data_IF_893872026572
#
_entry.id   IF_893872026572
#
_cell.length_a   1.000
_cell.length_b   1.000
_cell.length_c   1.000
_cell.angle_alpha   90.00
_cell.angle_beta   90.00
_cell.angle_gamma   90.00
#
_symmetry.space_group_name_H-M   'P 1'
#
loop_
_entity.id
_entity.type
_entity.pdbx_description
1 polymer ?
#
# COMPACT_ATOMS: atom_id res chain seq x y z
N UNK A 1 12.53 9.22 3.51
CA UNK A 1 11.36 7.93 2.84
C UNK A 1 11.37 7.05 4.57
N UNK A 2 9.72 7.10 4.65
CA UNK A 2 10.04 6.17 5.90
C UNK A 2 10.48 5.02 5.67
N UNK A 3 10.35 3.63 6.57
CA UNK A 3 10.59 2.63 6.09
C UNK A 3 9.08 1.88 5.90
N UNK A 4 8.37 2.38 6.18
CA UNK A 4 6.92 2.04 5.74
C UNK A 4 6.49 2.33 4.03
N UNK A 5 7.04 3.61 3.42
CA UNK A 5 7.32 3.60 2.15
C UNK A 5 8.18 2.95 1.46
N UNK A 6 8.95 2.91 2.30
CA UNK A 6 10.65 1.61 1.24
C UNK A 6 9.74 0.40 0.81
N UNK A 7 8.74 -0.03 2.04
CA UNK A 7 8.47 -1.64 2.25
C UNK A 7 7.15 -1.48 1.18
N UNK A 8 6.58 -0.72 1.35
CA UNK A 8 5.39 -0.41 -0.12
C UNK A 8 5.92 -0.53 -1.34
N UNK A 9 6.86 0.08 -1.67
CA UNK A 9 7.67 0.18 -2.66
C UNK A 9 8.37 -1.00 -3.45
N UNK A 10 9.18 -1.87 -2.00
CA UNK A 10 9.33 -2.90 -1.90
C UNK A 10 8.70 -4.02 -2.94
N UNK A 11 7.36 -4.52 -2.32
CA UNK A 11 6.45 -5.18 -2.09
C UNK A 11 5.76 -4.55 -3.90
N UNK A 12 5.77 -3.29 -4.53
CA UNK A 12 5.05 -3.21 -5.56
C UNK A 12 6.38 -4.13 -6.82
N UNK A 13 7.33 -3.25 -6.28
CA UNK A 13 8.54 -4.26 -6.71
C UNK A 13 8.52 -5.71 -7.39
N UNK A 14 8.77 -6.44 -5.95
CA UNK A 14 8.09 -8.19 -6.62
C UNK A 14 7.16 -8.29 -6.62
N UNK A 15 6.04 -7.75 -6.31
CA UNK A 15 4.69 -7.90 -7.27
C UNK A 15 4.85 -8.33 -8.81
N UNK A 16 5.46 -7.05 -9.41
CA UNK A 16 5.78 -6.82 -10.49
C UNK A 16 6.86 -8.11 -11.54
N UNK A 17 7.52 -8.61 -10.47
CA UNK A 17 8.58 -9.62 -10.94
C UNK A 17 7.69 -10.87 -10.73
N UNK A 18 6.70 -11.23 -9.70
CA UNK A 18 6.37 -12.69 -9.62
C UNK A 18 5.51 -12.66 -10.53
N UNK A 19 4.85 -13.63 -10.78
CA UNK A 19 3.85 -14.23 -11.72
C UNK A 19 2.37 -14.59 -11.09
N UNK A 20 2.78 -15.38 -9.85
CA UNK A 20 2.33 -16.28 -8.95
C UNK A 20 1.53 -14.69 -8.49
N UNK A 21 1.77 -14.31 -7.91
CA UNK A 21 1.31 -13.02 -6.70
C UNK A 21 0.35 -12.27 -8.02
N UNK A 22 1.08 -11.96 -9.01
CA UNK A 22 0.02 -11.27 -10.45
C UNK A 22 -1.32 -12.27 -10.36
N UNK A 23 -1.01 -13.23 -10.74
CA UNK A 23 -2.24 -14.52 -10.82
C UNK A 23 -3.14 -14.08 -9.63
N UNK A 24 -3.07 -14.17 -8.58
CA UNK A 24 -3.38 -13.78 -7.17
C UNK A 24 -4.38 -12.33 -6.93
N UNK A 25 -3.64 -11.40 -7.61
CA UNK A 25 -4.27 -10.14 -7.53
C UNK A 25 -4.93 -9.45 -9.09
N UNK A 26 -5.04 -10.74 -9.76
CA UNK A 26 -5.52 -10.89 -11.34
C UNK A 26 -7.45 -10.44 -10.84
N UNK A 27 -7.78 -8.80 -11.72
CA UNK A 27 -8.97 -9.10 -11.41
C UNK A 27 -9.26 -7.50 -10.31
N UNK A 28 -8.61 -7.46 -9.51
CA UNK A 28 -8.75 -6.22 -8.85
C UNK A 28 -8.27 -4.79 -9.52
N UNK A 29 -9.03 -3.90 -9.50
CA UNK A 29 -7.86 -2.55 -9.99
C UNK A 29 -8.27 -1.48 -8.98
N UNK A 30 -7.44 -0.44 -8.56
CA UNK A 30 -7.64 0.31 -7.22
C UNK A 30 -6.69 1.72 -7.51
N UNK A 31 -6.86 2.56 -7.25
CA UNK A 31 -5.47 3.27 -6.75
C UNK A 31 -5.75 3.81 -5.00
N UNK A 32 -4.55 3.09 -4.38
CA UNK A 32 -4.47 3.01 -2.90
C UNK A 32 -3.36 4.13 -2.70
N UNK A 33 -4.21 5.61 -1.96
CA UNK A 33 -3.29 6.45 -1.27
C UNK A 33 -2.41 6.25 -0.16
N UNK A 34 -1.70 6.70 0.14
CA UNK A 34 -0.98 6.24 1.83
C UNK A 34 -0.63 7.80 1.98
N UNK A 35 -0.89 8.33 3.24
CA UNK A 35 -0.73 9.44 3.79
C UNK A 35 0.54 9.37 5.19
N UNK A 36 1.38 9.19 5.62
CA UNK A 36 2.33 8.64 6.81
C UNK A 36 3.24 9.59 7.24
N UNK A 37 2.50 9.20 8.56
CA UNK A 37 2.92 10.57 9.42
C UNK A 37 2.47 11.87 9.56
N UNK A 38 1.27 11.89 8.71
CA UNK A 38 0.82 13.64 8.10
C UNK A 38 1.82 14.12 7.43
N UNK A 39 2.77 13.95 6.45
CA UNK A 39 3.98 14.54 6.18
C UNK A 39 4.40 13.99 4.75
N UNK A 40 3.93 12.41 4.76
CA UNK A 40 4.56 11.93 3.71
C UNK A 40 3.60 11.03 2.56
N UNK A 41 3.72 11.51 1.53
CA UNK A 41 2.32 11.37 0.15
C UNK A 41 3.02 10.28 -0.47
N UNK A 42 2.46 9.25 -0.53
CA UNK A 42 2.83 8.62 -2.06
C UNK A 42 1.82 7.40 -2.27
N UNK A 43 1.80 6.81 -3.47
CA UNK A 43 0.21 5.99 -3.84
C UNK A 43 0.49 5.06 -4.60
N UNK A 44 0.01 3.49 -4.41
CA UNK A 44 0.34 2.36 -5.78
C UNK A 44 -1.40 2.25 -6.54
N UNK A 45 -1.19 1.99 -7.65
CA UNK A 45 -2.01 2.16 -8.80
C UNK A 45 -1.80 0.55 -9.09
N UNK A 46 -2.89 -0.31 -8.87
CA UNK A 46 -3.14 -1.74 -8.86
C UNK A 46 -3.95 -1.72 -10.40
N UNK A 47 -3.49 -2.91 -11.29
CA UNK A 47 -4.02 -2.91 -12.61
C UNK A 47 -4.66 -4.26 -12.54
N UNK A 48 -6.10 -4.03 -13.09
CA UNK A 48 -6.84 -5.68 -13.44
C UNK A 48 -5.56 -6.68 -14.01
N UNK A 49 -4.70 -6.33 -14.65
CA UNK A 49 -3.65 -7.71 -14.75
C UNK A 49 -2.92 -8.28 -13.89
N UNK A 50 -3.05 -7.41 -12.62
CA UNK A 50 -2.52 -8.10 -10.94
C UNK A 50 -1.26 -7.36 -11.41
N UNK A 51 -0.68 -6.22 -12.08
CA UNK A 51 0.66 -5.74 -11.86
C UNK A 51 0.16 -4.31 -10.77
N UNK A 52 0.98 -3.75 -10.39
CA UNK A 52 1.28 -2.36 -9.62
C UNK A 52 1.98 -1.28 -10.04
N UNK A 53 1.53 -0.11 -9.84
CA UNK A 53 2.65 1.11 -9.96
C UNK A 53 3.09 2.04 -8.74
N UNK A 54 4.27 2.04 -8.14
CA UNK A 54 4.80 2.93 -7.57
C UNK A 54 4.36 4.37 -7.60
N UNK A 55 3.72 5.56 -7.20
CA UNK A 55 4.46 7.14 -7.38
C UNK A 55 4.55 7.82 -6.35
N UNK A 56 5.01 8.81 -6.59
CA UNK A 56 5.28 9.94 -5.66
C UNK A 56 4.31 10.68 -5.45
N UNK A 57 4.11 11.24 -4.03
CA UNK A 57 3.05 12.38 -3.85
C UNK A 57 1.27 11.91 -3.94
N UNK A 58 0.11 12.83 -4.20
CA UNK A 58 -0.85 12.63 -3.97
C UNK A 58 -1.71 12.23 -5.30
N UNK A 59 -2.62 10.97 -5.19
CA UNK A 59 -2.97 10.58 -6.83
C UNK A 59 -4.59 11.63 -6.63
N UNK A 60 -4.98 12.40 -7.80
CA UNK A 60 -5.92 12.83 -7.94
C UNK A 60 -7.24 12.53 -7.53
N UNK A 61 -7.62 11.06 -7.61
CA UNK A 61 -8.20 10.03 -7.29
C UNK A 61 -8.16 9.15 -6.84
N UNK A 62 -7.86 8.53 -5.49
CA UNK A 62 -7.77 7.69 -4.66
C UNK A 62 -9.03 6.96 -4.49
N UNK A 63 -8.83 5.45 -4.95
CA UNK A 63 -9.86 4.37 -4.70
C UNK A 63 -10.22 5.04 -2.91
N UNK A 64 -9.22 5.02 -1.93
CA UNK A 64 -9.92 5.22 -0.77
C UNK A 64 -7.51 5.57 -0.20
N UNK A 65 -7.67 6.38 1.04
CA UNK A 65 -6.42 6.91 1.48
C UNK A 65 -6.63 6.40 2.70
N UNK A 66 -5.52 5.62 2.88
CA UNK A 66 -4.71 4.83 4.45
C UNK A 66 -3.76 5.75 4.91
N UNK A 67 -4.72 6.43 6.16
CA UNK A 67 -3.94 7.59 6.85
C UNK A 67 -3.29 6.57 8.32
N UNK A 68 -2.18 6.55 8.54
CA UNK A 68 -1.10 5.77 9.56
C UNK A 68 0.52 6.63 9.67
N UNK A 69 0.65 6.14 11.02
CA UNK A 69 1.86 6.54 11.56
C UNK A 69 3.27 5.10 10.96
N UNK A 70 4.33 5.57 10.63
CA UNK A 70 5.23 4.82 9.83
C UNK A 70 5.44 3.35 10.59
N UNK A 71 5.94 3.25 11.73
CA UNK A 71 5.71 2.58 13.13
C UNK A 71 4.48 1.50 12.43
N UNK A 72 3.57 1.93 12.98
CA UNK A 72 2.22 0.74 12.86
C UNK A 72 1.98 0.21 11.63
N UNK A 73 2.49 1.08 10.13
CA UNK A 73 1.66 0.45 9.03
C UNK A 73 3.27 -0.37 8.58
N UNK A 74 4.49 -0.60 9.62
CA UNK A 74 5.17 -1.28 9.68
C UNK A 74 4.84 -2.69 10.04
N UNK A 75 4.61 -2.71 11.18
CA UNK A 75 3.81 -3.67 11.85
C UNK A 75 2.85 -4.38 11.12
N UNK A 76 2.26 -3.63 10.86
CA UNK A 76 0.73 -4.26 9.73
C UNK A 76 1.47 -4.96 8.66
N UNK A 77 2.20 -4.38 7.97
CA UNK A 77 3.03 -4.82 6.55
C UNK A 77 3.84 -6.45 6.99
N UNK A 78 4.48 -6.20 8.30
CA UNK A 78 4.88 -7.83 8.64
C UNK A 78 4.70 -8.48 9.30
N UNK A 79 2.76 -8.15 9.72
CA UNK A 79 1.98 -9.06 9.85
C UNK A 79 2.07 -9.44 11.65
N UNK A 80 2.60 -7.88 11.86
CA UNK A 80 2.36 -7.65 13.66
C UNK A 80 1.20 -7.64 14.30
N UNK A 81 0.51 -6.47 13.35
CA UNK A 81 -0.55 -5.97 13.41
C UNK A 81 -1.73 -6.42 12.27
N UNK A 82 -3.11 -6.67 12.46
CA UNK A 82 -3.90 -7.47 11.90
C UNK A 82 -4.19 -5.54 10.99
N UNK A 83 -4.52 -5.25 9.92
CA UNK A 83 -4.81 -4.35 9.81
C UNK A 83 -6.78 -3.86 9.81
N UNK A 84 -7.27 -4.82 9.82
CA UNK A 84 -8.83 -5.41 9.72
C UNK A 84 -9.53 -4.79 11.36
N UNK A 85 -8.57 -5.25 12.24
CA UNK A 85 -8.93 -5.24 13.37
C UNK A 85 -8.46 -4.07 14.43
N UNK A 86 -7.67 -3.37 14.03
CA UNK A 86 -6.79 -2.26 14.35
C UNK A 86 -7.74 -1.09 13.51
N UNK A 87 -8.15 -0.96 12.18
CA UNK A 87 -9.35 -0.21 11.52
C UNK A 87 -10.49 0.03 12.60
N UNK A 88 -11.14 -1.27 13.01
CA UNK A 88 -11.95 -1.28 13.54
C UNK A 88 -12.13 -0.61 15.05
N UNK A 89 -10.81 -0.43 15.45
CA UNK A 89 -10.32 0.10 17.12
C UNK A 89 -9.82 1.84 16.80
N UNK A 90 -9.76 2.23 15.57
CA UNK A 90 -9.53 3.01 15.28
C UNK A 90 -8.08 3.74 15.60
N UNK A 91 -7.07 2.41 15.32
CA UNK A 91 -5.80 3.01 15.94
C UNK A 91 -5.13 3.86 14.12
#
# INVERSE_FOLDING_TARGET
MSEAKDLVKKMCDIQNQDKDVQAALKGWKAVVQYQIDNNEFFYVVYKEDGTCEFKEGKAEKPTFTIIATSKFWCDVLRGKEDPVASFMMGK
#
